data_IF_134364357113
#
_entry.id   IF_134364357113
#
_cell.length_a   1.000
_cell.length_b   1.000
_cell.length_c   1.000
_cell.angle_alpha   90.00
_cell.angle_beta   90.00
_cell.angle_gamma   90.00
#
_symmetry.space_group_name_H-M   'P 1'
#
loop_
_entity.id
_entity.type
_entity.pdbx_description
1 polymer ?
#
# COMPACT_ATOMS: atom_id res chain seq x y z
N UNK A 1 7.33 9.24 -11.44
CA UNK A 1 8.07 8.52 -10.53
C UNK A 1 6.77 7.35 -10.84
N UNK A 2 6.85 6.13 -11.53
CA UNK A 2 5.94 5.15 -11.28
C UNK A 2 5.05 4.29 -9.98
N UNK A 3 4.70 3.15 -9.73
CA UNK A 3 4.26 2.96 -8.57
C UNK A 3 4.99 2.20 -7.74
N UNK A 4 6.09 1.54 -8.52
CA UNK A 4 7.26 0.71 -7.57
C UNK A 4 8.03 1.68 -6.98
N UNK A 5 8.18 2.84 -7.68
CA UNK A 5 9.65 4.09 -7.38
C UNK A 5 8.84 4.61 -6.23
N UNK A 6 7.26 4.87 -5.98
CA UNK A 6 6.71 5.61 -5.24
C UNK A 6 6.46 4.83 -3.93
N UNK A 7 6.28 3.49 -3.78
CA UNK A 7 6.43 2.49 -2.73
C UNK A 7 7.49 2.34 -2.04
N UNK A 8 9.01 2.50 -2.81
CA UNK A 8 9.91 2.03 -2.61
C UNK A 8 10.51 3.38 -1.52
N UNK A 9 10.15 4.73 -2.07
CA UNK A 9 10.39 6.08 -1.60
C UNK A 9 9.61 5.79 -0.62
N UNK A 10 8.53 5.84 0.08
CA UNK A 10 7.69 5.67 1.21
C UNK A 10 7.93 4.57 1.73
N UNK A 11 8.09 3.50 1.54
CA UNK A 11 8.13 2.00 2.75
C UNK A 11 9.78 1.86 2.68
N UNK A 12 10.24 1.76 1.87
CA UNK A 12 11.79 1.34 1.28
C UNK A 12 11.42 -0.17 0.80
N UNK A 13 10.27 -0.54 -0.21
CA UNK A 13 9.94 -1.79 -0.08
C UNK A 13 10.57 -1.99 -1.61
N UNK A 14 11.28 -3.16 -1.95
CA UNK A 14 10.60 -3.30 -3.69
C UNK A 14 9.50 -4.41 -3.82
N UNK A 15 8.65 -3.81 -4.74
CA UNK A 15 7.72 -4.53 -5.44
C UNK A 15 7.77 -4.46 -7.08
N UNK A 16 7.64 -5.55 -7.04
CA UNK A 16 7.73 -6.40 -8.25
C UNK A 16 7.03 -6.28 -9.97
N UNK A 17 5.91 -5.58 -9.27
CA UNK A 17 4.88 -5.30 -10.49
C UNK A 17 4.32 -3.69 -10.05
N UNK A 18 3.71 -3.03 -11.30
CA UNK A 18 3.47 -1.26 -11.38
C UNK A 18 2.17 -1.53 -11.10
N UNK A 19 1.28 -2.51 -11.03
CA UNK A 19 -0.48 -2.62 -10.55
C UNK A 19 -0.72 -1.94 -9.12
N UNK A 20 -0.85 -0.81 -8.90
CA UNK A 20 -1.28 -0.92 -7.62
C UNK A 20 -2.41 -1.31 -6.92
N UNK A 21 -3.52 -1.94 -8.17
CA UNK A 21 -4.66 -2.72 -7.58
C UNK A 21 -4.04 -4.09 -7.38
N UNK A 22 -3.08 -4.80 -8.31
CA UNK A 22 -2.73 -6.09 -7.75
C UNK A 22 -2.07 -5.91 -6.28
N UNK A 23 -0.89 -5.04 -6.14
CA UNK A 23 -0.56 -5.18 -5.28
C UNK A 23 -1.68 -5.13 -3.86
N UNK A 24 -2.76 -3.99 -4.08
CA UNK A 24 -3.48 -3.67 -3.05
C UNK A 24 -4.01 -4.97 -2.67
N UNK A 25 -4.78 -6.12 -3.40
CA UNK A 25 -5.31 -7.21 -3.60
C UNK A 25 -4.79 -8.03 -2.52
N UNK A 26 -3.53 -8.39 -3.64
CA UNK A 26 -2.88 -9.96 -2.93
C UNK A 26 -1.28 -9.05 -2.77
N UNK A 27 -0.58 -8.10 -1.69
CA UNK A 27 0.50 -7.37 -1.92
C UNK A 27 1.64 -8.98 -1.62
N UNK A 28 1.56 -9.52 -1.02
CA UNK A 28 2.53 -11.02 -0.80
C UNK A 28 2.84 -12.08 -1.77
N UNK A 29 2.52 -11.44 -3.39
CA UNK A 29 2.65 -12.03 -4.45
C UNK A 29 3.36 -11.16 -4.83
N UNK A 30 3.88 -9.91 -4.43
CA UNK A 30 5.07 -9.03 -5.16
C UNK A 30 5.65 -8.38 -4.16
N UNK A 31 6.20 -9.11 -3.43
CA UNK A 31 7.28 -8.25 -2.58
C UNK A 31 7.75 -9.48 -2.41
N UNK A 32 9.42 -9.22 -1.50
CA UNK A 32 10.24 -10.21 -1.42
C UNK A 32 9.98 -10.99 -0.15
N UNK A 33 9.60 -10.72 0.67
CA UNK A 33 9.44 -10.64 2.16
C UNK A 33 8.30 -10.95 3.00
N UNK A 34 7.86 -11.48 4.11
CA UNK A 34 6.32 -10.98 4.74
C UNK A 34 6.21 -10.26 5.96
N UNK A 35 7.58 -9.34 6.04
CA UNK A 35 7.54 -8.36 6.98
C UNK A 35 6.96 -7.26 6.04
N UNK A 36 7.67 -7.27 4.17
CA UNK A 36 7.18 -6.19 3.23
C UNK A 36 5.99 -6.27 3.13
N UNK A 37 5.28 -7.12 3.01
CA UNK A 37 3.53 -7.42 2.99
C UNK A 37 2.84 -7.11 4.17
N UNK A 38 2.91 -7.16 5.39
CA UNK A 38 2.92 -6.41 6.12
C UNK A 38 2.80 -4.82 6.37
N UNK A 39 4.21 -4.34 5.67
CA UNK A 39 4.16 -2.72 6.08
C UNK A 39 3.16 -2.44 4.80
N UNK A 40 2.92 -3.21 3.64
CA UNK A 40 2.17 -2.81 2.59
C UNK A 40 0.34 -2.52 3.20
N UNK A 41 0.15 -3.73 3.91
CA UNK A 41 -0.92 -4.38 4.81
C UNK A 41 -1.30 -3.11 5.64
N UNK A 42 -0.41 -2.42 6.58
CA UNK A 42 -0.33 -1.45 7.21
C UNK A 42 -0.47 0.23 6.53
N UNK A 43 -0.37 0.26 5.55
CA UNK A 43 0.25 1.70 4.50
C UNK A 43 -1.55 1.33 4.05
N UNK A 44 -2.26 0.30 3.99
CA UNK A 44 -3.93 0.13 3.06
C UNK A 44 -4.90 0.11 3.69
N UNK A 45 -4.55 0.10 5.54
CA UNK A 45 -5.29 0.41 6.38
C UNK A 45 -5.17 1.66 7.20
N UNK A 46 -4.20 2.29 6.97
CA UNK A 46 -3.99 3.93 6.85
C UNK A 46 -5.12 4.55 6.19
N UNK A 47 -5.08 4.18 4.64
CA UNK A 47 -5.37 4.65 3.86
C UNK A 47 -6.90 4.73 3.96
N UNK A 48 -7.22 3.54 4.17
CA UNK A 48 -8.88 2.69 4.61
C UNK A 48 -9.52 3.56 5.45
N UNK A 49 -8.68 3.75 6.86
CA UNK A 49 -9.23 4.93 7.97
C UNK A 49 -8.99 6.64 7.69
N UNK A 50 -8.23 7.08 6.85
CA UNK A 50 -8.48 8.68 6.77
C UNK A 50 -9.31 8.42 5.54
N UNK A 51 -10.07 7.49 4.59
CA UNK A 51 -10.88 7.65 3.95
C UNK A 51 -12.53 7.61 4.96
N UNK A 52 -12.15 6.73 5.53
CA UNK A 52 -13.68 6.91 6.86
C UNK A 52 -13.93 7.66 7.34
N UNK A 53 -12.91 8.48 7.63
CA UNK A 53 -12.48 9.71 8.23
C UNK A 53 -13.04 11.26 7.98
N UNK A 54 -12.69 10.93 6.20
CA UNK A 54 -13.39 11.94 5.18
C UNK A 54 -14.81 11.96 5.41
N UNK A 55 -15.34 10.71 5.28
CA UNK A 55 -16.85 10.75 5.35
C UNK A 55 -17.74 11.18 7.06
N UNK A 56 -16.89 10.97 8.01
CA UNK A 56 -17.70 11.74 8.96
C UNK A 56 -17.53 12.91 9.22
N UNK A 57 -16.69 13.72 8.37
CA UNK A 57 -16.58 15.12 8.85
C UNK A 57 -17.63 16.47 7.71
N UNK A 58 -18.88 15.30 7.63
CA UNK A 58 -20.12 16.59 6.76
C UNK A 58 -21.27 16.26 7.48
N UNK A 59 -21.27 16.41 8.91
CA UNK A 59 -22.14 17.07 9.97
C UNK A 59 -21.78 18.42 10.23
#
# INVERSE_FOLDING_TARGET
MNVKERIRALLGIEVSTDNLLEIWENPEEYVSTPEDADKLGDLFLLVEMMAELEVESDE
#
